data_IF_096650412927
#
_entry.id   IF_096650412927
#
_cell.length_a   1.000
_cell.length_b   1.000
_cell.length_c   1.000
_cell.angle_alpha   90.00
_cell.angle_beta   90.00
_cell.angle_gamma   90.00
#
_symmetry.space_group_name_H-M   'P 1'
#
loop_
_entity.id
_entity.type
_entity.pdbx_description
1 polymer ?
#
# COMPACT_ATOMS: atom_id res chain seq x y z
N UNK A 1 4.78 2.94 27.57
CA UNK A 1 4.22 3.73 25.84
C UNK A 1 5.12 2.94 24.51
N UNK A 2 4.35 2.02 24.71
CA UNK A 2 4.41 0.82 23.49
C UNK A 2 4.48 1.69 22.06
N UNK A 3 5.78 2.01 21.46
CA UNK A 3 5.60 1.47 19.74
C UNK A 3 5.39 0.46 19.20
N UNK A 4 4.03 0.80 18.38
CA UNK A 4 3.94 -0.79 17.88
C UNK A 4 4.96 -1.34 16.99
N UNK A 5 5.00 -2.52 16.99
CA UNK A 5 5.48 -3.20 15.85
C UNK A 5 5.44 -2.83 14.53
N UNK A 6 5.51 -1.87 14.60
CA UNK A 6 4.83 -1.17 12.76
C UNK A 6 6.00 -1.94 11.55
N UNK A 7 5.13 -2.08 10.80
CA UNK A 7 5.50 -2.85 9.50
C UNK A 7 6.71 -2.42 8.44
N UNK A 8 7.91 -1.87 8.27
CA UNK A 8 8.34 -1.30 7.27
C UNK A 8 8.64 -2.71 5.98
N UNK A 9 8.29 -2.57 5.33
CA UNK A 9 8.03 -3.47 4.32
C UNK A 9 9.43 -3.31 2.90
N UNK A 10 9.97 -2.23 2.87
CA UNK A 10 10.46 -1.84 1.87
C UNK A 10 11.47 -0.68 2.04
N UNK A 11 12.02 -0.28 2.70
CA UNK A 11 13.30 0.31 3.16
C UNK A 11 14.51 -0.38 2.92
N UNK A 12 15.02 -0.58 1.87
CA UNK A 12 16.47 -1.32 1.68
C UNK A 12 17.28 -0.28 2.16
N UNK A 13 18.87 -0.29 3.21
CA UNK A 13 19.67 0.15 3.23
C UNK A 13 20.60 -0.58 1.85
N UNK A 14 21.28 0.86 1.34
CA UNK A 14 22.06 -0.44 0.04
C UNK A 14 22.58 -1.56 0.51
N UNK A 15 22.45 -2.67 0.12
CA UNK A 15 23.12 -3.95 0.48
C UNK A 15 24.54 -3.56 -0.31
N UNK A 16 25.29 -3.26 0.50
CA UNK A 16 26.71 -3.09 0.09
C UNK A 16 27.21 -5.03 0.12
N UNK A 17 27.81 -5.33 -0.73
CA UNK A 17 27.20 -7.08 -0.93
C UNK A 17 28.76 -7.30 0.05
N UNK A 18 28.96 -7.63 1.84
CA UNK A 18 29.62 -8.14 1.34
C UNK A 18 29.17 -8.15 3.48
N UNK A 19 28.49 -8.80 3.98
CA UNK A 19 28.44 -9.30 4.94
C UNK A 19 27.33 -10.37 5.75
N UNK A 20 28.38 -11.73 5.98
CA UNK A 20 27.96 -12.67 6.62
C UNK A 20 28.65 -12.51 7.76
N UNK A 21 27.88 -12.71 9.29
CA UNK A 21 27.88 -13.44 9.91
C UNK A 21 26.89 -13.15 11.31
N UNK A 22 26.50 -14.11 12.17
CA UNK A 22 26.14 -14.93 13.01
C UNK A 22 24.77 -14.10 13.74
N UNK A 23 23.68 -14.79 14.04
CA UNK A 23 23.08 -14.86 15.03
C UNK A 23 22.57 -15.94 15.19
N UNK A 24 23.36 -17.04 15.97
CA UNK A 24 22.52 -18.00 16.54
C UNK A 24 22.40 -17.38 17.94
N UNK A 25 21.24 -18.03 19.15
CA UNK A 25 20.44 -18.41 19.73
C UNK A 25 19.24 -17.35 20.36
N UNK A 26 17.98 -17.81 20.40
CA UNK A 26 17.61 -17.72 21.54
C UNK A 26 16.30 -18.36 21.44
N UNK A 27 16.45 -19.65 21.25
CA UNK A 27 15.31 -20.33 21.41
C UNK A 27 14.87 -20.97 23.00
N UNK A 28 13.96 -21.31 23.37
CA UNK A 28 13.55 -21.37 24.55
C UNK A 28 12.17 -20.49 25.15
N UNK A 29 11.12 -21.24 25.66
CA UNK A 29 10.45 -21.57 26.50
C UNK A 29 9.64 -21.78 26.21
N UNK A 30 9.11 -23.31 26.66
CA UNK A 30 7.72 -24.03 26.49
C UNK A 30 6.80 -23.93 28.17
N UNK A 31 5.86 -24.00 28.39
CA UNK A 31 5.26 -24.55 28.73
C UNK A 31 3.31 -25.03 28.36
N UNK A 32 3.16 -26.38 28.48
CA UNK A 32 1.65 -26.94 28.38
C UNK A 32 0.96 -26.85 29.38
N UNK A 33 -0.49 -26.67 29.65
CA UNK A 33 -1.21 -27.66 30.52
C UNK A 33 -2.67 -27.38 29.67
N UNK A 34 -3.18 -28.87 29.86
CA UNK A 34 -4.55 -29.02 29.41
C UNK A 34 -5.75 -28.39 30.38
N UNK A 35 -6.81 -28.20 29.55
CA UNK A 35 -7.87 -29.12 29.03
C UNK A 35 -8.97 -28.81 29.47
N UNK A 36 -10.47 -30.27 28.83
CA UNK A 36 -11.49 -29.65 28.88
C UNK A 36 -12.40 -29.25 28.07
N UNK A 37 -13.46 -29.86 27.12
CA UNK A 37 -14.27 -29.46 26.35
C UNK A 37 -15.64 -29.21 26.66
N UNK A 38 -16.61 -28.37 26.75
CA UNK A 38 -18.25 -28.32 26.66
C UNK A 38 -18.47 -28.62 25.51
N UNK A 39 -19.86 -29.46 25.15
CA UNK A 39 -20.48 -29.27 24.16
C UNK A 39 -22.05 -28.67 24.02
N UNK A 40 -22.40 -28.07 23.76
CA UNK A 40 -24.66 -28.40 23.33
C UNK A 40 -24.64 -26.84 22.50
N UNK A 41 -25.69 -27.70 21.68
CA UNK A 41 -25.75 -26.87 20.38
C UNK A 41 -27.28 -26.11 20.43
N UNK A 42 -26.88 -25.27 19.24
CA UNK A 42 -28.75 -24.62 19.20
C UNK A 42 -28.56 -24.80 17.55
N UNK A 43 -29.73 -25.19 17.28
CA UNK A 43 -30.95 -25.71 15.91
C UNK A 43 -30.96 -24.43 15.51
N UNK A 44 -30.42 -24.16 13.84
CA UNK A 44 -31.68 -23.01 13.42
C UNK A 44 -32.47 -23.64 11.99
N UNK A 45 -33.80 -23.46 12.71
CA UNK A 45 -34.93 -24.14 11.59
C UNK A 45 -34.42 -22.21 10.65
N UNK A 46 -34.58 -23.15 9.42
CA UNK A 46 -35.43 -22.85 8.33
C UNK A 46 -36.73 -22.61 8.16
N UNK A 47 -37.52 -21.25 7.31
CA UNK A 47 -38.74 -21.39 7.17
C UNK A 47 -38.75 -20.38 6.24
N UNK A 48 -39.24 -20.76 5.13
CA UNK A 48 -39.61 -19.72 3.96
C UNK A 48 -40.91 -18.68 4.20
N UNK A 49 -41.35 -17.59 3.80
CA UNK A 49 -43.07 -17.19 3.69
C UNK A 49 -42.87 -16.63 2.48
N UNK A 50 -43.57 -16.96 1.26
CA UNK A 50 -44.08 -16.38 0.06
C UNK A 50 -45.54 -16.02 0.47
N UNK A 51 -45.99 -14.49 -0.23
CA UNK A 51 -47.35 -14.58 -0.85
C UNK A 51 -47.59 -12.77 -0.90
N UNK A 52 -47.72 -12.46 -2.43
CA UNK A 52 -48.34 -12.12 -3.17
C UNK A 52 -49.21 -10.65 -2.90
N UNK A 53 -48.57 -9.70 -3.64
CA UNK A 53 -49.57 -8.35 -4.62
C UNK A 53 -50.62 -7.67 -3.98
N UNK A 54 -50.64 -6.36 -4.56
CA UNK A 54 -51.54 -5.07 -5.18
C UNK A 54 -51.16 -4.35 -5.74
N UNK A 55 -51.06 -3.86 -7.13
CA UNK A 55 -52.10 -3.20 -7.69
C UNK A 55 -51.82 -2.23 -8.25
N UNK A 56 -51.19 -1.35 -9.14
CA UNK A 56 -51.34 0.02 -10.06
C UNK A 56 -50.15 0.29 -10.99
N UNK A 57 -50.21 0.57 -11.82
CA UNK A 57 -50.94 1.53 -13.01
C UNK A 57 -50.31 0.98 -14.13
N UNK A 58 -51.53 0.93 -15.24
CA UNK A 58 -51.56 1.33 -16.98
C UNK A 58 -51.04 2.84 -17.23
N UNK A 59 -50.19 3.83 -17.23
CA UNK A 59 -49.48 4.52 -18.04
C UNK A 59 -47.94 4.77 -18.07
N UNK A 60 -47.49 4.07 -18.87
CA UNK A 60 -45.98 3.98 -19.33
C UNK A 60 -45.76 3.70 -20.61
N UNK A 61 -46.59 3.44 -22.06
CA UNK A 61 -45.96 2.89 -22.70
C UNK A 61 -45.56 4.05 -24.27
N UNK A 62 -45.18 4.90 -24.17
CA UNK A 62 -44.63 5.78 -25.32
C UNK A 62 -43.52 7.02 -24.26
N UNK A 63 -43.24 7.01 -23.71
CA UNK A 63 -42.02 7.50 -23.31
C UNK A 63 -40.61 6.97 -22.71
N UNK A 64 -40.99 5.27 -23.01
CA UNK A 64 -39.63 4.23 -22.90
C UNK A 64 -38.75 4.25 -24.76
N UNK A 65 -39.18 4.52 -25.47
CA UNK A 65 -38.41 4.65 -26.56
C UNK A 65 -36.99 5.93 -26.72
N UNK A 66 -37.42 7.15 -26.07
CA UNK A 66 -36.72 8.43 -26.21
C UNK A 66 -35.92 8.48 -24.96
N UNK A 67 -35.82 7.71 -23.91
CA UNK A 67 -34.77 7.65 -22.99
C UNK A 67 -33.67 6.65 -23.33
N UNK A 68 -33.73 5.64 -24.00
CA UNK A 68 -33.25 4.58 -24.15
C UNK A 68 -31.85 4.88 -25.24
N UNK A 69 -32.52 5.49 -25.86
CA UNK A 69 -31.42 5.86 -27.24
C UNK A 69 -30.40 7.18 -27.00
N UNK A 70 -31.08 7.75 -25.79
CA UNK A 70 -29.89 9.24 -25.40
C UNK A 70 -29.30 8.72 -24.16
N UNK A 71 -30.27 7.68 -23.29
CA UNK A 71 -29.04 7.04 -22.04
C UNK A 71 -28.35 5.95 -22.48
N UNK A 72 -28.21 5.45 -23.84
CA UNK A 72 -26.84 4.25 -24.30
C UNK A 72 -26.02 5.24 -25.11
N UNK A 73 -26.88 6.47 -25.15
CA UNK A 73 -25.44 7.41 -26.30
C UNK A 73 -24.81 8.49 -25.10
N UNK A 74 -25.73 8.96 -24.10
CA UNK A 74 -24.68 9.07 -22.54
C UNK A 74 -23.44 8.17 -22.15
N UNK A 75 -24.64 7.25 -22.19
CA UNK A 75 -23.52 5.80 -21.38
C UNK A 75 -22.19 5.97 -21.81
N UNK A 76 -22.71 5.25 -23.61
CA UNK A 76 -21.25 4.88 -23.98
C UNK A 76 -20.35 6.15 -24.41
N UNK A 77 -20.90 7.73 -24.41
CA UNK A 77 -19.95 8.65 -24.47
C UNK A 77 -19.19 8.98 -22.95
N UNK A 78 -19.96 8.17 -21.73
CA UNK A 78 -19.38 8.54 -20.49
C UNK A 78 -18.67 7.12 -20.16
N UNK A 79 -19.00 5.77 -21.04
CA UNK A 79 -17.98 5.01 -21.02
C UNK A 79 -16.87 4.90 -22.27
N UNK A 80 -16.77 6.03 -23.00
CA UNK A 80 -15.25 6.71 -23.81
C UNK A 80 -15.00 7.14 -23.21
N UNK A 81 -15.72 8.01 -21.62
CA UNK A 81 -14.61 9.15 -21.67
C UNK A 81 -13.83 8.02 -19.95
N UNK A 82 -14.29 7.03 -19.91
CA UNK A 82 -13.40 6.01 -19.11
C UNK A 82 -12.76 5.11 -19.51
N UNK A 83 -11.70 5.31 -20.67
CA UNK A 83 -11.38 4.69 -21.85
C UNK A 83 -9.53 4.65 -21.12
N UNK A 84 -9.75 5.86 -20.32
CA UNK A 84 -8.09 5.88 -20.16
C UNK A 84 -7.34 5.49 -18.54
N UNK A 85 -8.12 5.45 -17.97
CA UNK A 85 -7.97 5.41 -16.52
C UNK A 85 -7.72 3.46 -16.21
N UNK A 86 -7.01 2.66 -15.60
CA UNK A 86 -6.83 1.56 -15.98
C UNK A 86 -6.66 1.47 -13.56
N UNK A 87 -7.92 0.53 -13.64
CA UNK A 87 -8.33 0.69 -11.92
C UNK A 87 -8.30 -0.84 -11.26
N UNK A 88 -7.49 -0.55 -10.05
CA UNK A 88 -7.43 -2.39 -9.41
C UNK A 88 -8.29 -1.70 -8.26
N UNK A 89 -9.23 -2.74 -7.85
CA UNK A 89 -9.61 -2.80 -6.11
C UNK A 89 -8.64 -3.54 -5.39
N UNK A 90 -8.43 -2.66 -3.97
CA UNK A 90 -7.44 -2.89 -3.46
C UNK A 90 -8.06 -3.66 -1.88
N UNK A 91 -7.85 -4.93 -1.50
CA UNK A 91 -8.49 -5.21 -0.24
C UNK A 91 -7.82 -4.79 1.16
N UNK A 92 -8.51 -4.26 2.31
CA UNK A 92 -7.65 -4.22 3.13
C UNK A 92 -7.69 -4.96 4.13
N UNK A 93 -6.57 -5.02 4.67
CA UNK A 93 -5.83 -6.09 5.67
C UNK A 93 -5.32 -5.74 6.96
N UNK A 94 -6.27 -4.03 7.24
CA UNK A 94 -5.89 -3.28 8.17
C UNK A 94 -4.36 -2.86 8.15
N UNK A 95 -3.34 -3.43 8.80
CA UNK A 95 -1.73 -3.02 8.33
C UNK A 95 -1.31 -2.57 6.69
N UNK A 96 -1.55 -3.81 5.60
CA UNK A 96 -1.71 -3.60 4.46
C UNK A 96 -3.04 -3.62 3.20
N UNK A 97 -2.44 -3.07 2.40
CA UNK A 97 -3.57 -3.31 0.94
C UNK A 97 -3.14 -3.75 -0.19
N UNK A 98 -4.00 -5.09 -0.39
CA UNK A 98 -3.17 -5.84 -1.35
C UNK A 98 -4.50 -5.91 -2.92
N UNK A 99 -4.04 -6.12 -4.03
CA UNK A 99 -4.61 -6.37 -5.16
C UNK A 99 -4.49 -7.26 -6.13
N UNK A 100 -5.65 -7.86 -7.22
CA UNK A 100 -5.10 -8.93 -7.76
C UNK A 100 -4.03 -8.35 -8.74
N UNK A 101 -3.05 -9.94 -9.35
CA UNK A 101 -2.03 -9.75 -10.41
C UNK A 101 -1.91 -11.39 -10.27
N UNK A 102 -1.79 -11.51 -11.90
CA UNK A 102 -1.97 -12.64 -12.70
C UNK A 102 -0.56 -12.56 -13.46
N UNK A 103 -0.06 -13.81 -12.98
CA UNK A 103 1.21 -14.11 -13.93
C UNK A 103 1.22 -15.44 -14.22
N UNK A 104 2.07 -15.54 -15.18
CA UNK A 104 1.52 -16.82 -16.23
C UNK A 104 0.93 -16.56 -17.34
N UNK A 105 0.79 -17.90 -17.87
CA UNK A 105 -0.14 -18.69 -19.24
C UNK A 105 -0.15 -19.90 -19.32
N UNK A 106 -1.49 -20.11 -18.69
CA UNK A 106 -2.41 -19.62 -18.03
C UNK A 106 -2.43 -18.72 -16.62
N UNK A 107 -2.82 -17.29 -16.78
CA UNK A 107 -2.63 -16.39 -15.69
C UNK A 107 -3.25 -17.19 -13.93
N UNK A 108 -2.02 -17.25 -13.05
CA UNK A 108 -1.74 -17.63 -11.89
C UNK A 108 -2.36 -16.24 -11.22
N UNK A 109 -3.28 -16.18 -10.67
CA UNK A 109 -3.77 -15.34 -9.48
C UNK A 109 -2.70 -15.13 -8.41
N UNK A 110 -1.86 -14.31 -7.68
CA UNK A 110 -1.79 -14.10 -6.74
C UNK A 110 -2.31 -12.20 -6.09
N UNK A 111 -2.32 -12.04 -4.70
CA UNK A 111 -2.80 -10.91 -3.98
C UNK A 111 -1.51 -10.14 -3.64
N UNK A 112 -1.00 -9.02 -4.39
CA UNK A 112 0.23 -8.49 -3.93
C UNK A 112 -0.14 -7.08 -3.29
N UNK A 113 0.98 -6.47 -2.48
CA UNK A 113 1.43 -5.26 -2.02
C UNK A 113 1.66 -4.29 -3.61
N UNK A 114 1.28 -3.77 -3.27
CA UNK A 114 1.80 -2.29 -4.42
C UNK A 114 2.58 -1.63 -3.33
N UNK A 115 3.71 -1.28 -3.69
CA UNK A 115 4.36 -1.13 -2.88
C UNK A 115 5.88 0.32 -3.25
N UNK A 116 5.58 1.69 -2.92
CA UNK A 116 6.16 2.98 -3.55
C UNK A 116 7.42 2.76 -3.11
N UNK A 117 7.52 1.95 -1.96
CA UNK A 117 9.16 1.98 -1.14
C UNK A 117 10.13 1.51 -1.67
N UNK A 118 9.32 0.15 -2.48
CA UNK A 118 10.12 -0.75 -2.91
C UNK A 118 9.84 -1.13 -5.15
N UNK A 119 11.18 -1.42 -5.37
CA UNK A 119 11.11 -1.08 -6.44
C UNK A 119 11.14 -2.72 -6.99
N UNK A 120 10.98 -3.73 -6.89
CA UNK A 120 10.91 -4.96 -7.40
C UNK A 120 9.56 -5.88 -7.13
N UNK A 121 9.61 -6.59 -8.32
CA UNK A 121 8.55 -7.33 -7.97
C UNK A 121 8.52 -9.03 -7.65
N UNK A 122 8.16 -9.53 -6.82
CA UNK A 122 8.06 -10.95 -6.25
C UNK A 122 7.26 -11.38 -6.02
N UNK A 123 7.35 -12.90 -5.76
CA UNK A 123 5.85 -13.77 -5.41
C UNK A 123 6.65 -15.03 -4.95
N UNK A 124 5.52 -15.61 -3.82
CA UNK A 124 5.77 -17.05 -3.27
C UNK A 124 5.71 -17.74 -4.39
N UNK A 125 6.56 -18.84 -4.76
CA UNK A 125 6.95 -20.04 -5.23
C UNK A 125 6.50 -21.59 -4.60
N UNK A 126 5.34 -22.18 -5.27
CA UNK A 126 5.74 -23.56 -5.30
C UNK A 126 7.07 -24.09 -4.75
N UNK A 127 8.41 -23.58 -4.79
CA UNK A 127 9.52 -24.05 -4.70
C UNK A 127 9.82 -23.30 -3.27
N UNK A 128 8.88 -22.44 -2.41
CA UNK A 128 8.78 -22.63 -1.20
C UNK A 128 8.40 -23.36 -0.34
N UNK A 129 8.94 -24.26 0.54
CA UNK A 129 8.68 -25.12 1.22
C UNK A 129 7.84 -25.16 2.91
N UNK A 130 8.37 -24.00 3.32
CA UNK A 130 8.03 -23.28 4.36
C UNK A 130 6.63 -23.79 5.21
N UNK A 131 6.12 -23.69 6.50
CA UNK A 131 4.76 -23.98 6.64
C UNK A 131 4.57 -21.90 6.32
N UNK A 132 5.13 -21.11 6.63
CA UNK A 132 4.56 -20.15 6.23
C UNK A 132 4.27 -19.81 4.92
N UNK A 133 4.90 -19.86 4.04
CA UNK A 133 4.75 -19.97 2.45
C UNK A 133 3.62 -21.27 1.90
N UNK A 134 3.22 -21.94 2.54
CA UNK A 134 2.25 -22.69 2.39
C UNK A 134 0.77 -22.32 3.01
N UNK A 135 0.98 -20.88 3.56
CA UNK A 135 -0.59 -20.13 4.16
C UNK A 135 -0.58 -19.69 2.67
N UNK A 136 -0.04 -19.20 1.91
CA UNK A 136 -0.36 -17.88 0.82
C UNK A 136 -0.71 -18.69 -0.67
N UNK A 137 -1.38 -18.00 -1.61
CA UNK A 137 -1.17 -18.85 -2.84
C UNK A 137 0.58 -18.28 -3.66
N UNK A 138 0.82 -19.70 -4.02
CA UNK A 138 1.85 -19.79 -4.08
C UNK A 138 2.07 -20.49 -5.71
N UNK A 139 3.04 -19.23 -6.57
CA UNK A 139 3.05 -19.67 -8.17
C UNK A 139 3.67 -20.36 -8.55
N UNK A 140 2.98 -21.36 -9.76
CA UNK A 140 4.00 -22.61 -9.98
C UNK A 140 4.50 -22.15 -11.32
N UNK A 141 5.69 -22.09 -11.25
CA UNK A 141 6.38 -21.52 -12.57
C UNK A 141 5.88 -22.87 -13.52
N UNK A 142 5.85 -24.41 -13.28
CA UNK A 142 6.34 -25.18 -14.37
C UNK A 142 4.54 -25.57 -14.94
N UNK A 143 3.45 -24.41 -14.75
CA UNK A 143 2.33 -24.42 -14.84
C UNK A 143 2.15 -23.26 -15.93
N UNK A 144 3.09 -22.56 -16.24
CA UNK A 144 2.94 -21.17 -16.88
C UNK A 144 4.10 -21.35 -18.37
N UNK A 145 3.45 -21.70 -19.48
CA UNK A 145 4.28 -21.64 -20.99
C UNK A 145 4.63 -20.51 -20.79
N UNK A 146 4.67 -19.88 -20.26
CA UNK A 146 5.38 -18.01 -20.94
C UNK A 146 6.55 -17.81 -20.10
N UNK A 147 6.69 -18.89 -18.75
CA UNK A 147 7.85 -19.02 -17.89
C UNK A 147 9.40 -18.67 -18.42
N UNK A 148 10.22 -17.75 -17.73
CA UNK A 148 11.38 -18.33 -18.35
C UNK A 148 12.60 -17.31 -16.99
N UNK A 149 12.83 -18.81 -16.66
CA UNK A 149 13.86 -19.09 -15.46
C UNK A 149 15.42 -17.98 -15.87
N UNK A 150 15.91 -17.51 -14.73
CA UNK A 150 17.44 -17.28 -14.68
C UNK A 150 18.05 -17.90 -13.78
N UNK A 151 19.53 -17.59 -13.60
CA UNK A 151 19.99 -18.10 -12.65
C UNK A 151 20.77 -17.03 -11.62
N UNK A 152 19.90 -15.97 -11.97
CA UNK A 152 20.00 -14.90 -11.05
C UNK A 152 19.49 -15.39 -9.25
N UNK A 153 20.61 -15.13 -8.78
CA UNK A 153 19.77 -15.44 -6.89
C UNK A 153 19.42 -13.64 -6.32
N UNK A 154 18.52 -13.77 -5.65
CA UNK A 154 18.44 -12.61 -5.27
C UNK A 154 18.07 -13.31 -3.60
N UNK A 155 18.48 -12.35 -2.94
CA UNK A 155 18.24 -12.06 -0.84
C UNK A 155 17.64 -10.48 -1.04
N UNK A 156 16.89 -10.65 -0.23
CA UNK A 156 16.19 -9.28 0.06
C UNK A 156 16.13 -9.38 1.91
N UNK A 157 16.71 -8.71 2.57
CA UNK A 157 16.48 -8.29 4.20
C UNK A 157 15.26 -7.20 4.01
N UNK A 158 13.81 -7.25 4.92
CA UNK A 158 13.54 -6.43 5.45
C UNK A 158 13.95 -6.09 6.93
N UNK A 159 12.90 -5.74 7.74
CA UNK A 159 13.46 -5.26 8.88
C UNK A 159 12.89 -5.91 9.88
N UNK A 160 12.08 -6.95 9.19
CA UNK A 160 11.19 -8.24 10.46
C UNK A 160 11.53 -9.51 9.84
N UNK A 161 12.28 -9.58 8.61
CA UNK A 161 12.72 -10.89 8.00
C UNK A 161 13.69 -11.02 6.76
N UNK A 162 13.68 -12.12 6.03
CA UNK A 162 14.02 -11.80 5.14
C UNK A 162 13.50 -12.91 3.52
N UNK A 163 13.71 -12.89 2.78
CA UNK A 163 13.39 -14.28 1.46
C UNK A 163 14.67 -13.79 0.63
N UNK A 164 14.55 -15.42 0.49
CA UNK A 164 15.75 -15.76 -0.81
C UNK A 164 14.57 -16.39 -2.22
N UNK A 165 15.48 -16.09 -2.96
CA UNK A 165 14.43 -16.69 -4.44
C UNK A 165 15.53 -16.55 -5.55
N UNK A 166 14.76 -16.74 -7.12
CA UNK A 166 15.63 -16.56 -8.44
C UNK A 166 14.79 -15.49 -9.10
N UNK A 167 15.26 -14.61 -10.01
CA UNK A 167 14.52 -14.14 -10.40
C UNK A 167 14.34 -14.90 -11.90
N UNK A 168 13.09 -14.53 -12.72
CA UNK A 168 12.07 -15.21 -13.86
C UNK A 168 11.49 -13.95 -14.66
N UNK A 169 11.42 -14.00 -15.87
CA UNK A 169 10.54 -13.70 -16.58
C UNK A 169 9.49 -14.31 -16.73
N UNK A 170 7.99 -13.53 -17.11
CA UNK A 170 7.16 -14.30 -17.38
C UNK A 170 5.56 -12.84 -17.60
N UNK A 171 4.60 -13.17 -18.02
CA UNK A 171 3.62 -12.14 -18.40
C UNK A 171 2.90 -12.00 -16.88
N UNK A 172 2.91 -10.84 -16.93
CA UNK A 172 1.85 -10.12 -15.48
C UNK A 172 0.74 -9.14 -16.66
N UNK A 173 -0.26 -9.35 -16.11
CA UNK A 173 -1.24 -8.17 -15.92
C UNK A 173 -2.33 -7.83 -14.46
N UNK A 174 -2.63 -6.81 -14.52
CA UNK A 174 -3.62 -6.50 -13.14
C UNK A 174 -4.32 -5.50 -14.14
N UNK A 175 -5.30 -5.26 -13.42
CA UNK A 175 -6.26 -4.17 -13.47
C UNK A 175 -6.96 -3.66 -15.11
N UNK A 176 -6.95 -4.86 -15.61
CA UNK A 176 -6.54 -4.53 -17.36
C UNK A 176 -5.28 -3.81 -17.87
N UNK A 177 -4.48 -3.88 -17.05
CA UNK A 177 -3.02 -4.14 -17.68
C UNK A 177 -2.36 -5.41 -18.44
N UNK A 178 -1.95 -5.66 -19.51
CA UNK A 178 -1.19 -6.16 -20.21
C UNK A 178 0.10 -6.07 -20.10
N UNK A 179 1.21 -6.27 -19.20
CA UNK A 179 2.29 -5.58 -19.18
C UNK A 179 3.45 -6.58 -19.92
N UNK A 180 2.91 -7.38 -20.65
CA UNK A 180 3.90 -8.64 -21.30
C UNK A 180 4.65 -9.40 -19.96
N UNK A 181 5.82 -9.87 -20.63
CA UNK A 181 7.05 -10.01 -19.89
C UNK A 181 7.57 -8.93 -19.44
N UNK A 182 7.51 -9.21 -17.88
CA UNK A 182 8.32 -8.75 -16.90
C UNK A 182 9.56 -9.70 -16.02
N UNK A 183 10.39 -8.85 -15.05
CA UNK A 183 11.11 -9.60 -14.64
C UNK A 183 10.55 -9.52 -13.10
N UNK A 184 10.73 -11.15 -13.00
CA UNK A 184 10.12 -10.99 -11.00
C UNK A 184 10.84 -11.83 -10.09
N UNK A 185 11.00 -11.53 -9.11
CA UNK A 185 11.83 -12.84 -7.79
C UNK A 185 10.51 -13.42 -7.53
N UNK A 186 10.99 -15.09 -8.10
CA UNK A 186 10.22 -16.77 -7.50
C UNK A 186 11.31 -16.88 -6.09
N UNK A 187 10.47 -16.33 -5.13
CA UNK A 187 11.05 -16.44 -3.80
C UNK A 187 10.93 -18.13 -3.04
N UNK A 188 12.14 -18.64 -2.65
CA UNK A 188 12.19 -20.47 -2.88
C UNK A 188 12.30 -20.73 -0.93
N UNK A 189 12.53 -19.19 -0.12
CA UNK A 189 12.58 -19.14 1.23
C UNK A 189 12.56 -18.13 1.83
N UNK A 190 11.68 -17.86 3.37
CA UNK A 190 11.54 -16.73 3.92
C UNK A 190 11.88 -17.21 5.58
N UNK A 191 12.28 -16.20 5.57
CA UNK A 191 12.22 -16.07 7.27
C UNK A 191 11.75 -14.83 8.19
N UNK A 192 11.04 -14.87 9.47
CA UNK A 192 10.53 -13.72 10.21
C UNK A 192 9.21 -13.93 9.91
N UNK A 193 8.53 -13.26 11.17
CA UNK A 193 6.83 -13.44 10.98
C UNK A 193 6.08 -12.24 9.77
N UNK A 194 6.90 -11.58 9.62
CA UNK A 194 6.18 -10.56 9.06
C UNK A 194 5.67 -11.12 7.56
N UNK A 195 5.51 -12.17 7.02
CA UNK A 195 5.69 -13.24 6.12
C UNK A 195 4.12 -14.18 6.40
N UNK A 196 3.56 -14.16 7.64
CA UNK A 196 2.28 -14.83 7.55
C UNK A 196 1.32 -13.58 7.53
N UNK A 197 1.36 -12.33 7.18
CA UNK A 197 0.76 -11.30 6.58
C UNK A 197 0.03 -11.62 5.54
N UNK A 198 -1.50 -11.75 4.99
CA UNK A 198 -1.81 -11.98 4.12
C UNK A 198 -1.83 -11.32 2.56
N UNK A 199 -0.57 -11.61 2.41
CA UNK A 199 0.30 -11.26 0.86
C UNK A 199 0.66 -11.91 0.56
N UNK A 200 0.68 -12.42 -1.07
CA UNK A 200 1.47 -13.69 -1.87
C UNK A 200 2.49 -12.73 -2.59
N UNK A 201 3.27 -11.63 -2.39
CA UNK A 201 3.78 -11.09 -2.89
C UNK A 201 3.85 -9.44 -2.88
N UNK A 202 4.56 -8.87 -3.49
CA UNK A 202 5.16 -7.33 -4.04
C UNK A 202 5.30 -7.10 -5.12
N UNK A 203 4.66 -5.85 -5.23
CA UNK A 203 4.96 -4.89 -6.34
C UNK A 203 5.23 -3.80 -6.41
N UNK A 204 6.40 -3.65 -6.61
CA UNK A 204 7.35 -2.53 -6.30
C UNK A 204 7.33 -1.09 -7.04
N UNK A 205 6.88 -0.17 -6.87
CA UNK A 205 6.28 0.73 -7.33
C UNK A 205 7.08 2.29 -7.34
N UNK A 206 8.59 1.95 -6.75
CA UNK A 206 9.76 3.11 -6.33
C UNK A 206 10.93 3.14 -7.70
N UNK A 207 11.01 4.04 -7.83
CA UNK A 207 12.32 4.37 -8.56
C UNK A 207 13.28 3.22 -8.65
N UNK A 208 13.80 3.14 -9.94
CA UNK A 208 15.27 1.93 -9.88
C UNK A 208 16.61 2.51 -8.34
N UNK A 209 16.53 1.01 -8.03
CA UNK A 209 17.56 1.30 -6.84
C UNK A 209 18.92 0.86 -7.12
N UNK A 210 18.99 0.30 -8.15
CA UNK A 210 19.92 -0.39 -8.49
C UNK A 210 20.62 -0.29 -9.76
N UNK A 211 21.74 -0.47 -10.05
CA UNK A 211 22.41 -0.24 -11.61
C UNK A 211 21.88 -1.09 -12.82
N UNK A 212 20.97 -2.11 -12.67
CA UNK A 212 20.64 -2.75 -13.33
C UNK A 212 18.50 -2.58 -13.67
N UNK A 213 18.93 -1.98 -14.95
CA UNK A 213 17.58 -1.73 -15.48
C UNK A 213 16.59 -2.61 -15.42
N UNK A 214 16.93 -3.51 -15.83
CA UNK A 214 15.97 -4.95 -15.74
C UNK A 214 15.41 -5.47 -14.59
N UNK A 215 14.97 -4.95 -13.43
CA UNK A 215 14.19 -5.55 -12.07
C UNK A 215 13.58 -4.40 -11.67
N UNK A 216 13.35 -3.24 -12.24
CA UNK A 216 12.31 -2.10 -11.74
C UNK A 216 10.80 -2.47 -12.71
N UNK A 217 9.72 -2.56 -11.33
CA UNK A 217 8.77 -3.30 -12.15
C UNK A 217 7.69 -1.54 -12.21
N UNK A 218 7.89 -0.87 -11.70
CA UNK A 218 7.88 0.89 -12.39
C UNK A 218 7.89 1.29 -13.67
N UNK A 219 8.76 0.67 -14.24
CA UNK A 219 9.62 1.02 -15.05
C UNK A 219 8.87 0.18 -16.66
N UNK A 220 8.37 -0.93 -16.59
CA UNK A 220 7.57 -2.14 -16.89
C UNK A 220 6.16 -1.20 -17.21
N UNK A 221 5.72 -0.51 -16.27
CA UNK A 221 4.34 0.29 -16.03
C UNK A 221 4.39 1.41 -16.56
N UNK A 222 5.75 2.05 -16.50
CA UNK A 222 5.39 3.22 -17.30
C UNK A 222 5.80 3.30 -19.11
N UNK A 223 6.90 1.99 -19.07
CA UNK A 223 7.04 2.00 -20.76
C UNK A 223 5.54 1.70 -21.35
N UNK A 224 4.56 0.87 -20.61
CA UNK A 224 3.31 0.24 -21.07
C UNK A 224 2.59 2.02 -22.41
N UNK A 225 2.18 1.37 -23.20
CA UNK A 225 1.34 2.47 -24.17
C UNK A 225 0.01 2.21 -24.03
N UNK A 226 -0.44 1.38 -22.97
CA UNK A 226 -1.87 1.59 -22.74
C UNK A 226 -2.42 2.91 -21.49
N UNK A 227 -1.14 3.43 -21.37
CA UNK A 227 -1.34 4.80 -20.38
C UNK A 227 -1.01 5.86 -21.22
N UNK A 228 -2.04 6.90 -20.93
CA UNK A 228 -1.65 8.23 -21.33
C UNK A 228 -1.04 9.31 -20.64
N UNK A 229 -1.32 8.77 -19.63
CA UNK A 229 -0.65 10.07 -18.13
C UNK A 229 0.12 8.69 -17.90
N UNK A 230 1.62 8.87 -17.30
CA UNK A 230 2.45 8.01 -16.57
C UNK A 230 2.31 8.46 -15.32
N UNK A 231 1.09 8.37 -14.77
CA UNK A 231 0.89 8.26 -12.88
C UNK A 231 -0.03 7.17 -12.81
N UNK A 232 0.19 7.73 -11.05
CA UNK A 232 -1.03 6.39 -10.82
C UNK A 232 -1.20 6.89 -9.17
N UNK A 233 -2.56 6.50 -8.79
CA UNK A 233 -3.00 7.21 -7.81
C UNK A 233 -3.43 5.80 -6.86
N UNK A 234 -3.72 6.45 -5.54
CA UNK A 234 -3.59 5.68 -4.21
C UNK A 234 -4.56 6.30 -3.77
N UNK A 235 -5.85 5.88 -3.31
CA UNK A 235 -6.64 5.98 -2.48
C UNK A 235 -7.31 4.69 -1.29
N UNK A 236 -7.26 5.51 -0.10
CA UNK A 236 -7.55 4.55 0.85
C UNK A 236 -8.94 4.94 1.27
N UNK A 237 -9.99 4.61 0.94
CA UNK A 237 -11.42 4.77 1.27
C UNK A 237 -11.87 3.80 2.49
N UNK A 238 -13.17 4.37 3.38
CA UNK A 238 -13.50 3.75 4.13
C UNK A 238 -14.27 2.37 3.73
N UNK A 239 -14.87 2.34 2.54
CA UNK A 239 -15.63 1.39 1.72
C UNK A 239 -14.51 0.78 0.33
N UNK A 240 -14.04 1.45 0.26
CA UNK A 240 -13.14 0.66 -0.92
C UNK A 240 -12.01 1.72 -1.37
N UNK A 241 -11.16 0.75 -1.72
CA UNK A 241 -9.51 1.23 -1.80
C UNK A 241 -9.18 1.21 -3.32
N UNK A 242 -8.76 1.90 -3.49
CA UNK A 242 -8.02 1.50 -4.80
C UNK A 242 -6.80 2.05 -5.30
N UNK A 243 -6.17 1.45 -6.37
CA UNK A 243 -4.90 1.74 -7.24
C UNK A 243 -5.16 2.17 -8.52
N UNK A 244 -5.47 3.67 -9.20
CA UNK A 244 -5.60 4.09 -9.94
C UNK A 244 -4.48 4.55 -11.34
N UNK A 245 -3.99 3.79 -12.08
CA UNK A 245 -3.15 4.24 -12.81
C UNK A 245 -3.69 5.28 -14.18
N UNK A 246 -3.22 6.25 -14.45
CA UNK A 246 -3.44 7.28 -15.34
C UNK A 246 -4.10 8.27 -14.64
N UNK A 247 -5.06 9.12 -14.96
CA UNK A 247 -5.79 10.32 -14.46
C UNK A 247 -6.85 9.49 -13.93
N UNK A 248 -7.35 9.99 -12.45
CA UNK A 248 -8.14 9.57 -11.78
C UNK A 248 -9.38 10.14 -11.93
N UNK A 249 -10.79 10.06 -11.53
CA UNK A 249 -11.74 10.51 -11.67
C UNK A 249 -11.79 11.52 -10.73
N UNK A 250 -12.07 13.16 -10.84
CA UNK A 250 -12.15 13.94 -9.71
C UNK A 250 -13.15 14.08 -9.26
N UNK A 251 -13.92 12.44 -9.09
CA UNK A 251 -15.01 12.06 -7.47
C UNK A 251 -14.49 11.93 -6.43
N UNK A 252 -12.80 11.78 -6.42
CA UNK A 252 -12.17 11.14 -5.68
C UNK A 252 -11.32 12.32 -4.79
N UNK A 253 -11.49 12.97 -5.54
CA UNK A 253 -10.83 14.28 -4.56
C UNK A 253 -11.79 15.41 -4.35
N UNK A 254 -11.36 16.41 -2.95
CA UNK A 254 -11.77 17.22 -2.18
C UNK A 254 -11.46 18.61 -2.16
N UNK A 255 -10.22 18.25 -2.93
CA UNK A 255 -9.94 19.65 -2.78
C UNK A 255 -8.87 19.43 -4.11
N UNK A 256 -8.30 20.84 -4.42
CA UNK A 256 -6.71 20.57 -5.51
C UNK A 256 -5.37 19.89 -5.25
N UNK A 257 -5.00 19.73 -6.08
CA UNK A 257 -3.93 18.81 -6.00
C UNK A 257 -2.79 19.83 -5.70
N UNK A 258 -2.01 19.45 -4.57
CA UNK A 258 -0.76 20.10 -4.46
C UNK A 258 -0.16 19.07 -5.06
N UNK A 259 1.27 19.68 -5.55
CA UNK A 259 2.76 19.07 -6.19
C UNK A 259 3.75 19.36 -5.63
N UNK A 260 4.53 17.99 -4.95
CA UNK A 260 5.81 17.94 -4.46
C UNK A 260 6.77 17.99 -5.24
N UNK A 261 7.96 18.10 -5.83
CA UNK A 261 9.33 17.67 -6.44
C UNK A 261 9.80 16.50 -6.10
N UNK A 262 9.96 15.58 -6.71
CA UNK A 262 11.07 14.87 -5.96
C UNK A 262 12.18 14.86 -6.11
N UNK A 263 12.45 14.62 -4.91
CA UNK A 263 14.41 14.98 -4.87
C UNK A 263 15.69 14.21 -5.35
N UNK A 264 15.13 12.79 -5.27
CA UNK A 264 16.09 11.93 -5.93
C UNK A 264 15.16 10.76 -6.60
N UNK A 265 15.47 10.49 -7.37
CA UNK A 265 14.65 9.15 -8.53
C UNK A 265 15.84 7.74 -7.41
N UNK A 266 15.39 7.36 -6.36
CA UNK A 266 15.39 5.91 -6.01
C UNK A 266 13.62 5.79 -5.17
N UNK A 267 13.57 6.76 -4.05
CA UNK A 267 12.42 6.64 -3.36
C UNK A 267 11.16 7.91 -4.15
N UNK A 268 10.28 7.54 -3.78
CA UNK A 268 9.15 8.67 -3.86
C UNK A 268 9.65 9.94 -2.53
N UNK A 269 10.54 10.14 -2.80
CA UNK A 269 11.29 11.18 -1.82
C UNK A 269 11.09 13.09 -2.18
N UNK A 270 10.61 13.84 -1.42
CA UNK A 270 11.02 15.38 -1.62
C UNK A 270 11.87 15.29 0.10
N UNK A 271 11.95 16.93 -0.10
CA UNK A 271 12.81 17.42 0.64
C UNK A 271 12.23 18.42 1.62
N UNK A 272 12.81 17.86 3.42
CA UNK A 272 11.33 18.46 4.71
C UNK A 272 12.32 19.98 4.68
N UNK A 273 12.00 21.22 5.22
CA UNK A 273 12.84 22.04 5.73
C UNK A 273 12.72 21.61 6.99
N UNK A 274 11.25 21.37 7.53
CA UNK A 274 11.12 21.16 9.10
C UNK A 274 10.04 20.62 9.21
N UNK A 275 9.63 19.62 10.38
CA UNK A 275 8.40 19.17 11.48
C UNK A 275 7.90 19.77 12.50
N UNK A 276 7.15 20.05 12.52
CA UNK A 276 6.49 20.93 13.90
C UNK A 276 4.90 19.61 14.13
N UNK A 277 4.94 20.07 15.64
CA UNK A 277 4.11 19.54 16.47
C UNK A 277 3.44 20.31 17.04
N UNK A 278 2.14 20.66 16.43
CA UNK A 278 1.28 22.05 17.23
C UNK A 278 1.83 23.40 17.16
N UNK A 279 2.88 23.38 15.74
CA UNK A 279 3.36 24.47 15.50
C UNK A 279 4.43 24.97 16.45
N UNK A 280 5.08 23.64 17.30
CA UNK A 280 6.13 23.62 17.74
C UNK A 280 6.96 22.79 17.03
N UNK A 281 8.42 23.36 16.81
CA UNK A 281 9.53 22.55 15.95
C UNK A 281 10.11 21.59 16.32
N UNK A 282 10.31 20.15 16.08
CA UNK A 282 10.99 19.37 15.94
C UNK A 282 12.68 19.26 16.35
N UNK A 283 13.35 20.39 15.61
CA UNK A 283 14.35 21.27 15.36
C UNK A 283 15.75 19.89 14.60
N UNK A 284 15.19 18.96 15.07
CA UNK A 284 16.03 17.94 14.37
C UNK A 284 15.71 17.18 12.83
N UNK A 285 14.44 17.70 12.34
CA UNK A 285 14.36 17.80 10.78
C UNK A 285 14.93 19.02 10.06
N UNK A 286 15.85 19.45 10.54
CA UNK A 286 16.47 20.66 9.51
C UNK A 286 17.61 20.68 9.11
N UNK A 287 17.94 18.97 9.25
CA UNK A 287 19.57 18.64 8.29
C UNK A 287 19.41 17.85 7.39
N UNK A 288 19.09 18.28 5.87
CA UNK A 288 18.84 18.03 4.34
C UNK A 288 17.63 16.90 4.78
N UNK A 289 16.87 16.62 5.58
CA UNK A 289 15.92 16.01 5.99
C UNK A 289 14.78 15.79 4.40
N UNK A 290 14.35 14.32 4.78
CA UNK A 290 13.36 14.18 3.35
C UNK A 290 12.77 13.27 3.54
N UNK A 291 11.35 13.37 2.97
CA UNK A 291 10.44 12.36 3.18
C UNK A 291 9.95 11.59 2.40
N UNK A 292 9.67 10.32 2.36
CA UNK A 292 9.43 9.33 1.71
C UNK A 292 7.76 8.91 1.87
N UNK A 293 7.21 9.14 0.55
CA UNK A 293 6.18 8.30 0.45
C UNK A 293 5.73 6.95 0.34
N UNK A 294 5.30 5.98 1.50
CA UNK A 294 5.85 4.40 1.52
C UNK A 294 4.06 3.93 1.51
N UNK A 295 3.60 3.11 0.41
CA UNK A 295 2.59 2.22 0.58
C UNK A 295 3.29 1.22 1.26
N UNK A 296 3.99 0.63 1.34
CA UNK A 296 4.34 -0.31 2.02
C UNK A 296 4.57 -0.23 3.28
N UNK A 297 4.91 0.70 4.20
CA UNK A 297 4.92 1.42 5.81
C UNK A 297 3.74 1.40 6.30
N UNK A 298 3.66 0.39 7.54
CA UNK A 298 2.06 1.15 7.68
C UNK A 298 2.30 1.79 9.33
N UNK A 299 3.27 2.46 9.21
CA UNK A 299 3.44 3.09 10.28
C UNK A 299 4.32 5.03 10.12
N UNK A 300 4.00 5.77 10.62
CA UNK A 300 4.92 6.81 10.73
C UNK A 300 6.13 6.72 10.87
N UNK A 301 7.32 6.81 10.26
CA UNK A 301 8.67 6.78 10.49
C UNK A 301 9.32 8.31 10.44
N UNK A 302 10.51 8.27 11.39
CA UNK A 302 11.27 9.20 11.41
C UNK A 302 12.58 8.94 12.20
N UNK A 303 13.83 9.73 12.65
CA UNK A 303 14.78 9.68 12.81
C UNK A 303 14.80 9.24 14.38
N UNK A 304 15.76 8.87 15.27
CA UNK A 304 15.43 8.18 17.06
C UNK A 304 14.74 9.75 17.77
N UNK A 305 15.90 10.38 16.96
CA UNK A 305 16.37 11.98 17.84
C UNK A 305 14.92 12.93 17.21
N UNK A 306 14.00 13.02 16.34
CA UNK A 306 13.17 12.93 15.98
C UNK A 306 12.12 12.86 16.67
N UNK A 307 11.66 11.20 16.58
CA UNK A 307 10.93 10.81 16.92
C UNK A 307 10.84 11.19 18.78
N UNK A 308 12.08 11.13 19.57
CA UNK A 308 12.00 11.22 20.67
C UNK A 308 11.09 12.65 20.92
N UNK A 309 11.64 13.74 20.05
CA UNK A 309 10.87 15.60 20.46
C UNK A 309 9.98 14.92 19.85
N UNK A 310 9.10 14.78 19.17
CA UNK A 310 7.72 14.26 18.76
C UNK A 310 7.16 13.77 19.83
N UNK A 311 7.38 12.48 20.60
CA UNK A 311 6.64 12.17 21.02
C UNK A 311 6.32 13.39 22.21
N UNK A 312 7.79 13.77 23.01
CA UNK A 312 7.16 14.75 24.12
C UNK A 312 6.38 15.89 23.95
N UNK A 313 6.67 16.87 22.14
CA UNK A 313 5.50 17.38 22.01
C UNK A 313 4.34 17.01 21.77
N UNK A 314 3.80 15.97 21.15
CA UNK A 314 2.65 15.45 21.57
C UNK A 314 2.08 14.98 23.07
N UNK A 315 2.85 14.69 23.71
CA UNK A 315 2.70 14.67 25.37
C UNK A 315 2.23 16.20 25.97
N UNK A 316 3.26 16.85 25.74
CA UNK A 316 3.21 18.26 26.20
C UNK A 316 1.48 18.75 25.43
N UNK A 317 1.23 18.70 24.53
CA UNK A 317 0.07 19.23 23.43
C UNK A 317 -1.29 18.24 24.08
N UNK A 318 -1.14 17.74 24.88
CA UNK A 318 -2.31 17.17 25.72
C UNK A 318 -2.83 15.33 24.65
N UNK A 319 -1.44 14.60 25.02
CA UNK A 319 -1.72 13.19 24.42
C UNK A 319 -2.98 12.14 25.20
N UNK A 320 -4.25 12.86 25.75
CA UNK A 320 -4.78 12.61 26.21
C UNK A 320 -5.89 11.45 25.06
N UNK A 321 -6.26 10.13 24.95
CA UNK A 321 -7.07 9.42 23.98
C UNK A 321 -8.34 10.06 24.04
N UNK A 322 -8.78 10.58 25.17
CA UNK A 322 -10.49 10.89 25.55
C UNK A 322 -10.43 12.37 24.88
N UNK A 323 -9.22 13.09 24.47
CA UNK A 323 -9.08 14.38 23.92
C UNK A 323 -9.04 14.27 22.35
N UNK A 324 -8.65 12.97 21.94
CA UNK A 324 -8.16 12.64 20.75
C UNK A 324 -9.95 11.67 20.19
N UNK A 325 -10.55 11.47 20.83
CA UNK A 325 -11.79 10.71 20.44
C UNK A 325 -13.12 12.47 20.60
N UNK A 326 -12.56 13.01 21.25
CA UNK A 326 -13.44 14.24 20.60
C UNK A 326 -12.77 15.38 19.39
N UNK A 327 -11.83 14.84 18.85
CA UNK A 327 -11.53 15.47 17.87
C UNK A 327 -10.45 16.71 17.90
N UNK A 328 -10.00 16.58 18.83
CA UNK A 328 -8.56 17.65 19.30
C UNK A 328 -7.52 17.12 19.02
N UNK A 329 -7.34 16.15 17.93
CA UNK A 329 -6.00 15.15 18.64
C UNK A 329 -5.01 16.79 17.73
N UNK A 330 -3.67 16.57 18.76
CA UNK A 330 -2.38 17.19 17.90
C UNK A 330 -2.17 16.77 16.36
N UNK A 331 -1.15 18.08 16.49
CA UNK A 331 -1.00 17.95 14.93
C UNK A 331 0.11 17.84 14.25
N UNK A 332 0.84 16.83 13.90
CA UNK A 332 2.52 16.96 12.70
C UNK A 332 2.08 17.11 11.52
N UNK A 333 2.93 18.36 11.42
CA UNK A 333 3.05 18.92 10.28
C UNK A 333 4.37 19.03 9.39
N UNK A 334 4.60 18.39 8.24
CA UNK A 334 5.79 18.58 7.80
C UNK A 334 6.02 19.73 6.88
N UNK A 335 7.11 20.07 6.97
CA UNK A 335 7.18 21.59 6.33
C UNK A 335 7.94 21.41 4.90
N UNK A 336 7.64 22.47 3.74
CA UNK A 336 8.38 22.15 2.49
C UNK A 336 8.97 23.57 2.46
N UNK A 337 9.81 23.80 1.51
CA UNK A 337 10.20 24.93 0.92
C UNK A 337 9.66 25.78 -0.15
N UNK A 338 8.75 25.07 -1.12
CA UNK A 338 8.26 25.77 -2.02
C UNK A 338 6.61 24.98 -2.05
N UNK A 339 6.20 24.16 -1.29
CA UNK A 339 5.10 23.47 -1.38
C UNK A 339 4.43 23.84 0.09
N UNK A 340 2.81 23.77 -0.14
CA UNK A 340 2.01 24.01 0.84
C UNK A 340 2.34 22.52 2.21
N UNK A 341 2.57 22.65 3.43
CA UNK A 341 2.55 22.04 4.68
C UNK A 341 1.59 21.06 4.62
N UNK A 342 2.07 19.77 5.13
CA UNK A 342 1.23 18.55 4.90
C UNK A 342 1.48 18.48 6.57
N UNK A 343 0.06 18.51 7.09
CA UNK A 343 -0.44 18.72 8.46
C UNK A 343 -1.60 17.33 8.66
N UNK A 344 -0.94 16.09 9.62
CA UNK A 344 -1.68 14.92 10.07
C UNK A 344 -2.17 15.18 11.12
N UNK A 345 -3.49 14.86 11.39
CA UNK A 345 -4.25 14.97 13.03
C UNK A 345 -4.77 13.04 13.22
N UNK A 346 -3.93 12.02 12.27
CA UNK A 346 -3.99 10.89 12.11
C UNK A 346 -3.43 9.92 12.30
N UNK A 347 -2.40 10.27 13.32
CA UNK A 347 -1.15 9.97 13.55
C UNK A 347 -1.02 8.53 14.43
N UNK A 348 -2.26 7.87 14.91
CA UNK A 348 -2.65 7.11 16.28
C UNK A 348 -3.24 6.24 15.16
N UNK A 349 -3.65 5.23 16.62
CA UNK A 349 -4.50 3.65 16.73
C UNK A 349 -5.16 3.66 17.50
N UNK A 350 -6.48 3.78 17.68
CA UNK A 350 -7.68 3.50 18.63
C UNK A 350 -7.42 1.85 19.24
N UNK A 351 -6.98 1.13 20.35
CA UNK A 351 -7.23 0.13 20.75
C UNK A 351 -8.37 0.75 21.95
N UNK A 352 -8.61 -1.03 22.38
CA UNK A 352 -9.50 -0.90 23.35
C UNK A 352 -8.93 -0.74 25.02
N UNK A 353 -7.37 -0.83 24.78
CA UNK A 353 -7.22 -0.01 26.11
C UNK A 353 -6.49 1.71 26.07
N UNK A 354 -6.89 2.83 25.09
CA UNK A 354 -6.26 3.47 24.46
C UNK A 354 -6.23 3.97 23.38
N UNK A 355 -5.53 4.98 23.09
CA UNK A 355 -4.52 5.35 21.80
C UNK A 355 -3.03 5.02 21.73
N UNK A 356 -3.11 4.54 20.86
CA UNK A 356 -1.04 4.04 21.00
C UNK A 356 -1.12 5.28 19.37
N UNK A 357 -0.04 5.63 19.50
CA UNK A 357 1.10 6.60 18.46
C UNK A 357 1.20 5.14 17.00
N UNK A 358 1.17 5.90 16.04
CA UNK A 358 1.41 4.43 14.64
C UNK A 358 2.71 5.46 13.93
N UNK A 359 4.01 5.41 15.16
CA UNK A 359 4.98 5.94 15.21
C UNK A 359 6.53 5.16 15.39
N UNK A 360 7.10 4.69 14.34
CA UNK A 360 8.42 3.89 14.88
C UNK A 360 9.73 4.38 14.48
N UNK A 361 10.48 4.50 15.26
CA UNK A 361 12.24 4.62 14.54
C UNK A 361 12.48 3.95 13.60
N UNK A 362 12.79 4.93 12.75
CA UNK A 362 14.09 4.18 11.46
C UNK A 362 15.31 5.23 11.35
N UNK A 363 16.72 4.65 12.10
CA UNK A 363 18.12 5.51 11.51
C UNK A 363 18.56 4.64 10.67
N UNK A 364 19.06 5.72 9.26
CA UNK A 364 19.66 5.22 8.15
C UNK A 364 20.88 6.06 7.99
N UNK A 365 21.89 5.04 7.83
CA UNK A 365 23.18 5.81 7.85
C UNK A 365 23.02 6.93 7.33
N UNK A 366 23.69 8.28 7.71
CA UNK A 366 24.16 9.70 6.22
C UNK A 366 22.69 10.24 6.04
N UNK A 367 21.89 9.70 6.71
CA UNK A 367 20.21 10.41 5.69
C UNK A 367 19.16 10.19 7.36
N UNK A 368 18.99 11.47 7.16
CA UNK A 368 17.59 12.29 8.29
C UNK A 368 16.38 11.80 7.25
N UNK A 369 16.14 10.66 6.88
CA UNK A 369 15.03 9.97 6.32
C UNK A 369 13.72 9.92 7.37
N UNK A 370 12.42 10.37 6.81
CA UNK A 370 10.84 10.45 7.72
C UNK A 370 10.34 9.84 6.47
N UNK A 371 9.16 8.79 6.74
CA UNK A 371 8.41 7.82 5.95
C UNK A 371 7.19 8.16 6.31
N UNK A 372 6.15 8.89 5.50
CA UNK A 372 4.90 8.44 5.25
C UNK A 372 3.82 7.44 5.04
N UNK A 373 3.90 6.44 6.13
CA UNK A 373 3.46 5.11 5.79
C UNK A 373 1.30 5.46 5.89
N UNK A 374 0.90 4.00 5.63
CA UNK A 374 -0.51 4.34 6.02
C UNK A 374 -1.00 5.38 7.28
N UNK A 375 -0.94 5.57 7.74
CA UNK A 375 -1.70 6.98 8.30
C UNK A 375 -1.88 8.42 7.58
N UNK A 376 -0.94 8.26 6.53
CA UNK A 376 -0.82 9.57 5.64
C UNK A 376 -1.86 9.33 4.42
N UNK A 377 -1.80 7.98 4.10
CA UNK A 377 -2.42 7.34 2.99
C UNK A 377 -3.91 7.49 3.41
N UNK A 378 -4.18 6.95 4.31
CA UNK A 378 -6.00 6.75 4.68
C UNK A 378 -6.21 8.66 4.96
N UNK A 379 -5.27 9.34 4.98
CA UNK A 379 -5.75 10.96 5.13
C UNK A 379 -6.06 11.54 3.86
N UNK A 380 -5.32 10.72 3.08
CA UNK A 380 -4.99 11.79 1.81
C UNK A 380 -5.17 10.86 0.01
N UNK A 381 -5.78 11.29 -0.60
CA UNK A 381 -5.25 11.08 -2.00
C UNK A 381 -4.04 11.27 -2.73
N UNK A 382 -3.18 10.41 -2.91
CA UNK A 382 -1.65 10.51 -3.47
C UNK A 382 -1.41 9.60 -4.90
N UNK A 383 -1.30 11.22 -6.19
CA UNK A 383 -0.78 10.89 -7.14
C UNK A 383 0.57 10.87 -7.28
N UNK A 384 1.20 9.93 -7.99
CA UNK A 384 2.89 9.77 -8.35
C UNK A 384 2.71 10.12 -9.63
N UNK A 385 3.06 11.28 -10.31
CA UNK A 385 3.42 11.66 -11.61
C UNK A 385 4.79 11.08 -12.27
N UNK A 386 5.34 10.12 -12.60
CA UNK A 386 6.30 9.20 -13.34
C UNK A 386 7.09 10.38 -14.16
N UNK A 387 5.93 10.71 -15.00
CA UNK A 387 5.96 11.34 -16.37
C UNK A 387 6.82 13.06 -15.97
N UNK A 388 6.61 13.58 -14.73
CA UNK A 388 7.46 15.20 -14.10
C UNK A 388 7.98 14.83 -13.33
N UNK A 389 8.60 13.76 -12.55
CA UNK A 389 9.05 13.36 -11.26
C UNK A 389 8.75 14.49 -10.20
N UNK A 390 7.09 13.75 -9.75
CA UNK A 390 6.45 14.57 -8.73
C UNK A 390 5.03 13.96 -7.93
N UNK A 391 4.99 14.34 -6.36
CA UNK A 391 4.19 13.53 -5.77
C UNK A 391 2.63 14.68 -5.83
N UNK A 392 1.98 14.09 -5.74
CA UNK A 392 0.62 14.94 -6.04
C UNK A 392 -0.37 14.88 -4.03
N UNK A 393 -0.91 15.82 -4.02
CA UNK A 393 -1.05 15.39 -2.72
C UNK A 393 -2.89 16.02 -2.61
N UNK A 394 -3.59 15.07 -2.28
CA UNK A 394 -5.08 16.36 -2.44
C UNK A 394 -5.96 15.56 -1.22
N UNK A 395 -7.11 16.00 -0.50
CA UNK A 395 -8.36 15.47 0.13
C UNK A 395 -9.08 14.89 -0.32
N UNK A 396 -9.54 13.41 0.19
CA UNK A 396 -10.38 12.62 -0.61
C UNK A 396 -11.88 13.05 0.03
N UNK A 397 -12.49 12.47 -1.16
CA UNK A 397 -14.07 12.79 -0.73
C UNK A 397 -14.67 11.62 0.23
N UNK A 398 -15.17 12.41 1.06
CA UNK A 398 -15.97 11.09 2.37
C UNK A 398 -17.23 10.04 1.37
N UNK A 399 -16.95 9.01 1.02
CA UNK A 399 -17.73 8.06 0.67
C UNK A 399 -17.57 7.99 -0.68
N UNK A 400 -16.48 8.63 -1.09
CA UNK A 400 -16.09 8.22 -3.32
C UNK A 400 -16.93 7.31 -3.38
N UNK A 401 -17.59 7.38 -4.83
CA UNK A 401 -18.28 6.11 -5.20
C UNK A 401 -17.41 5.45 -6.99
N UNK A 402 -16.84 4.98 -6.63
CA UNK A 402 -15.66 4.18 -7.20
C UNK A 402 -16.23 3.67 -8.75
N UNK A 403 -17.76 3.47 -8.63
CA UNK A 403 -18.36 3.08 -9.72
C UNK A 403 -19.54 4.21 -10.48
N UNK A 404 -18.93 5.69 -10.49
CA UNK A 404 -19.70 6.64 -10.74
C UNK A 404 -19.37 7.16 -12.55
#
# INVERSE_FOLDING_TARGET
>A
MWVLPGLVLSIMAPVDATWRKTTSEMEGWSSKVSGHKYYAPLRRRDDHLIMRKNRHTRLMHRHRQLLNTTGEALLSVALNTRKHAKQILLEDHGSEFTGPVMIGSPGQEQQCIFDTGSSMAWIMSTKCESDVCRMHHQFNSAKSETWEGTNQTMDIQFGTGSLTGTLCKDKVSFGGFDLGRVMLGEIKSTLGSVFTLPFDGICGLSYQMSHDDSYCFLDSVAASDQLEEKSFTFYFGEKESALIFGEPDSNIRSSEVEWYPVSRKYYWETRLTDVTVNGESVKEAEKNATVVFDTGTSVLTMPTNAATVTMKLLQKAGLDCAQIERGEAPTICYHFESSESICLDQWYEKGDSGCTASLMTLDLAEEHVFILGQPFFSAFVTTFDVGNDRIGVSRPVVNANLDA
#
